data_IF_153235157446
#
_entry.id   IF_153235157446
#
_cell.length_a   1.000
_cell.length_b   1.000
_cell.length_c   1.000
_cell.angle_alpha   90.00
_cell.angle_beta   90.00
_cell.angle_gamma   90.00
#
_symmetry.space_group_name_H-M   'P 1'
#
loop_
_entity.id
_entity.type
_entity.pdbx_description
1 polymer ?
#
# COMPACT_ATOMS: atom_id res chain seq x y z
N UNK A 1 -14.62 -22.32 -12.85
CA UNK A 1 -15.14 -20.94 -11.83
C UNK A 1 -13.91 -20.97 -10.78
N UNK A 2 -14.85 -21.71 -9.78
CA UNK A 2 -13.76 -21.73 -8.20
C UNK A 2 -12.58 -21.88 -8.27
N UNK A 3 -11.87 -22.78 -9.31
CA UNK A 3 -10.36 -22.90 -8.97
C UNK A 3 -9.60 -21.77 -10.00
N UNK A 4 -10.30 -20.93 -10.49
CA UNK A 4 -9.32 -19.39 -11.00
C UNK A 4 -9.59 -18.11 -10.21
N UNK A 5 -10.86 -18.41 -8.81
CA UNK A 5 -10.67 -17.63 -7.80
C UNK A 5 -9.93 -18.10 -6.77
N UNK A 6 -9.67 -19.13 -6.57
CA UNK A 6 -8.74 -19.81 -5.50
C UNK A 6 -7.49 -20.07 -6.01
N UNK A 7 -6.91 -19.43 -7.11
CA UNK A 7 -5.83 -19.33 -7.70
C UNK A 7 -5.77 -17.98 -7.53
N UNK A 8 -6.06 -16.82 -7.76
CA UNK A 8 -6.12 -15.43 -7.26
C UNK A 8 -5.96 -15.37 -6.19
N UNK A 9 -7.11 -15.57 -5.17
CA UNK A 9 -6.57 -15.55 -3.35
C UNK A 9 -5.09 -16.03 -3.17
N UNK A 10 -4.53 -16.90 -3.60
CA UNK A 10 -3.21 -17.56 -3.23
C UNK A 10 -2.30 -16.63 -4.09
N UNK A 11 -2.34 -15.82 -5.49
CA UNK A 11 -1.64 -15.05 -5.71
C UNK A 11 -1.47 -13.75 -5.16
N UNK A 12 -2.68 -13.46 -4.66
CA UNK A 12 -2.69 -12.27 -4.01
C UNK A 12 -1.97 -12.34 -2.16
N UNK A 13 -2.29 -13.48 -1.50
CA UNK A 13 -1.60 -13.65 -0.56
C UNK A 13 -0.05 -13.59 -0.67
N UNK A 14 0.62 -13.72 -1.81
CA UNK A 14 1.62 -13.88 -2.21
C UNK A 14 2.17 -12.96 -2.01
N UNK A 15 1.33 -12.13 -3.23
CA UNK A 15 2.14 -10.48 -3.15
C UNK A 15 2.20 -9.52 -2.14
N UNK A 16 0.68 -9.68 -0.95
CA UNK A 16 0.81 -8.83 0.30
C UNK A 16 2.22 -9.40 0.59
N UNK A 17 2.42 -10.59 1.08
CA UNK A 17 3.58 -10.92 2.20
C UNK A 17 5.06 -10.75 1.15
N UNK A 18 5.02 -10.58 -0.27
CA UNK A 18 6.40 -9.74 -0.85
C UNK A 18 6.40 -8.61 -1.08
N UNK A 19 5.31 -7.58 -1.03
CA UNK A 19 4.93 -6.03 -0.49
C UNK A 19 5.50 -5.90 0.46
N UNK A 20 4.98 -6.64 1.82
CA UNK A 20 5.74 -6.65 3.16
C UNK A 20 6.36 -6.69 3.65
N UNK A 21 7.34 -7.59 2.86
CA UNK A 21 9.00 -7.36 3.33
C UNK A 21 9.65 -6.47 2.52
N UNK A 22 9.01 -5.63 0.92
CA UNK A 22 9.61 -4.91 0.75
C UNK A 22 9.45 -3.30 1.34
N UNK A 23 8.33 -3.15 1.77
CA UNK A 23 7.92 -2.28 2.37
C UNK A 23 8.75 -2.08 3.46
N UNK A 24 9.04 -2.94 4.45
CA UNK A 24 9.37 -3.14 5.93
C UNK A 24 10.81 -2.55 5.47
N UNK A 25 12.09 -2.96 4.21
CA UNK A 25 13.03 -3.20 3.97
C UNK A 25 13.19 -1.54 3.91
N UNK A 26 12.17 -0.95 2.77
CA UNK A 26 12.47 0.66 2.56
C UNK A 26 12.51 1.19 3.83
N UNK A 27 11.53 1.01 4.54
CA UNK A 27 11.24 1.62 5.69
C UNK A 27 12.55 2.11 6.68
N UNK A 28 13.65 0.74 7.11
CA UNK A 28 14.66 0.31 7.21
C UNK A 28 15.71 1.49 6.68
N UNK A 29 16.08 1.23 5.31
CA UNK A 29 16.75 1.98 4.67
C UNK A 29 16.32 3.47 4.40
N UNK A 30 15.01 4.10 4.87
CA UNK A 30 14.53 5.34 4.95
C UNK A 30 14.80 5.84 6.11
N UNK A 31 14.16 5.13 7.25
CA UNK A 31 14.99 5.17 8.37
C UNK A 31 16.27 5.69 8.83
N UNK A 32 17.26 4.70 8.64
CA UNK A 32 18.63 5.05 8.11
C UNK A 32 19.06 5.76 7.69
N UNK A 33 18.96 6.15 6.69
CA UNK A 33 19.21 7.48 5.81
C UNK A 33 18.57 8.80 6.37
N UNK A 34 17.55 9.39 6.56
CA UNK A 34 16.82 9.87 7.10
C UNK A 34 17.20 10.26 8.59
N UNK A 35 18.09 9.37 9.40
CA UNK A 35 17.99 10.00 10.53
C UNK A 35 19.60 10.18 10.83
N UNK A 36 20.38 9.21 9.96
CA UNK A 36 21.82 9.58 10.01
C UNK A 36 22.93 10.00 8.89
N UNK A 37 21.94 9.95 7.46
CA UNK A 37 22.98 11.19 6.58
C UNK A 37 22.32 12.32 6.11
N UNK A 38 20.76 12.84 7.06
CA UNK A 38 20.31 13.92 6.58
C UNK A 38 21.20 14.65 6.82
N UNK A 39 22.16 15.03 7.93
CA UNK A 39 22.70 16.33 8.58
C UNK A 39 23.82 16.76 6.74
N UNK A 40 24.95 15.67 6.71
CA UNK A 40 25.84 15.89 5.57
C UNK A 40 25.32 16.17 4.87
N UNK A 41 24.53 15.72 4.18
CA UNK A 41 23.89 15.67 2.69
C UNK A 41 22.91 17.10 2.53
N UNK A 42 22.13 17.36 3.95
CA UNK A 42 21.26 18.27 3.93
C UNK A 42 22.15 19.92 4.35
N UNK A 43 23.13 19.99 4.38
CA UNK A 43 23.84 21.05 4.88
C UNK A 43 24.99 21.87 3.41
N UNK A 44 24.68 20.68 2.77
CA UNK A 44 25.47 21.24 1.41
C UNK A 44 24.69 21.70 0.66
N UNK A 45 23.30 21.73 0.77
CA UNK A 45 21.45 22.28 0.02
C UNK A 45 21.54 23.58 0.40
N UNK A 46 20.96 24.11 -0.72
CA UNK A 46 20.71 25.64 -0.20
C UNK A 46 19.34 25.57 0.85
N UNK A 47 18.93 26.73 1.55
CA UNK A 47 18.10 26.63 2.49
C UNK A 47 16.81 26.65 2.13
N UNK A 48 16.30 26.84 1.17
CA UNK A 48 14.78 26.35 0.33
C UNK A 48 14.81 24.67 -0.09
N UNK A 49 15.96 24.39 -0.76
CA UNK A 49 16.32 22.88 -0.65
C UNK A 49 15.85 22.07 0.43
N UNK A 50 16.62 22.12 1.62
CA UNK A 50 16.75 21.91 2.83
C UNK A 50 15.11 21.92 3.70
N UNK A 51 14.09 22.51 3.36
CA UNK A 51 13.17 22.86 3.27
C UNK A 51 12.79 21.88 3.17
N UNK A 52 12.40 21.55 1.15
CA UNK A 52 11.68 20.75 0.58
C UNK A 52 11.99 18.96 0.69
N UNK A 53 13.94 19.12 1.21
CA UNK A 53 14.09 17.55 1.63
C UNK A 53 13.26 17.38 3.09
N UNK A 54 12.97 17.91 3.72
CA UNK A 54 12.07 18.02 4.93
C UNK A 54 10.65 17.30 4.78
N UNK A 55 10.28 17.96 3.97
CA UNK A 55 9.04 17.97 3.27
C UNK A 55 8.89 16.35 2.80
N UNK A 56 9.86 15.98 1.83
CA UNK A 56 9.82 15.01 1.42
C UNK A 56 9.82 13.88 1.72
N UNK A 57 10.74 14.10 2.87
CA UNK A 57 11.09 12.84 4.29
C UNK A 57 9.58 12.77 5.13
N UNK A 58 9.02 13.65 5.06
CA UNK A 58 7.85 13.52 6.13
C UNK A 58 6.93 12.46 5.04
N UNK A 59 6.94 12.99 3.39
CA UNK A 59 6.24 12.34 2.89
C UNK A 59 6.38 10.49 2.31
N UNK A 60 7.84 10.59 2.48
CA UNK A 60 8.45 9.25 2.43
C UNK A 60 7.53 8.32 3.67
N UNK A 61 7.73 8.81 4.99
CA UNK A 61 7.63 8.39 6.19
C UNK A 61 5.93 7.64 6.44
N UNK A 62 5.26 8.98 5.60
CA UNK A 62 3.78 8.97 5.41
C UNK A 62 3.45 7.52 4.85
N UNK A 63 3.79 7.26 3.38
CA UNK A 63 3.78 6.54 2.49
C UNK A 63 4.08 5.51 2.85
N UNK A 64 4.98 4.85 3.77
CA UNK A 64 5.25 3.69 4.10
C UNK A 64 4.54 3.25 4.89
N UNK A 65 4.42 4.15 5.70
CA UNK A 65 3.02 4.06 7.19
C UNK A 65 2.30 3.38 7.20
N UNK A 66 1.23 4.29 5.61
CA UNK A 66 0.23 3.79 4.98
C UNK A 66 0.13 2.41 4.41
N UNK A 67 1.10 2.39 3.45
CA UNK A 67 1.34 1.14 2.88
C UNK A 67 1.34 -0.53 3.61
N UNK A 68 2.36 -0.31 5.23
CA UNK A 68 2.37 -1.04 5.86
C UNK A 68 1.59 -1.55 7.06
N UNK A 69 0.94 -0.67 6.93
CA UNK A 69 -0.45 -0.46 8.17
C UNK A 69 -1.50 -1.56 7.00
N UNK A 70 -1.80 -1.18 6.08
CA UNK A 70 -2.58 -1.78 5.18
C UNK A 70 -2.52 -3.12 4.68
N UNK A 71 -1.04 -3.62 4.26
CA UNK A 71 -0.26 -4.87 4.28
C UNK A 71 -0.36 -5.67 5.97
N UNK A 72 -0.21 -4.92 7.16
CA UNK A 72 -0.71 -5.34 7.65
C UNK A 72 -2.47 -6.17 7.93
N UNK A 73 -3.02 -5.19 8.11
CA UNK A 73 -4.01 -5.37 8.10
C UNK A 73 -4.60 -6.67 6.90
N UNK A 74 -4.60 -6.52 5.73
CA UNK A 74 -4.31 -7.53 4.70
C UNK A 74 -3.70 -9.30 5.19
N UNK A 75 -3.15 -9.06 6.22
CA UNK A 75 -1.96 -10.17 6.65
C UNK A 75 -3.22 -10.35 8.01
N UNK A 76 -3.45 -10.08 8.63
CA UNK A 76 -4.58 -10.43 9.96
C UNK A 76 -5.47 -10.96 9.32
N UNK A 77 -6.33 -10.30 8.11
CA UNK A 77 -7.30 -10.97 7.62
C UNK A 77 -7.00 -12.51 6.74
N UNK A 78 -5.54 -12.37 6.47
CA UNK A 78 -5.48 -14.05 5.57
C UNK A 78 -5.16 -14.78 7.12
N UNK A 79 -5.24 -14.13 8.13
CA UNK A 79 -4.35 -15.39 8.56
C UNK A 79 -5.97 -15.34 10.01
N UNK A 80 -7.21 -14.95 9.58
CA UNK A 80 -8.56 -15.21 10.36
C UNK A 80 -8.64 -13.97 11.95
N UNK A 81 -7.57 -13.05 11.93
CA UNK A 81 -6.76 -12.28 13.09
C UNK A 81 -8.06 -11.04 12.45
N UNK A 82 -8.52 -11.12 11.65
CA UNK A 82 -9.71 -9.93 11.13
C UNK A 82 -10.80 -10.63 10.65
N UNK A 83 -11.74 -9.99 10.72
CA UNK A 83 -12.99 -10.92 9.71
C UNK A 83 -13.38 -10.11 8.82
N UNK A 84 -13.79 -10.53 7.74
CA UNK A 84 -14.42 -10.01 6.60
C UNK A 84 -15.16 -8.70 6.54
N UNK A 85 -16.10 -8.88 7.64
CA UNK A 85 -16.87 -7.72 8.41
C UNK A 85 -16.07 -5.94 8.15
N UNK A 86 -15.21 -6.69 9.26
CA UNK A 86 -13.96 -5.62 9.97
C UNK A 86 -13.17 -5.25 8.75
N UNK A 87 -12.66 -5.92 8.35
CA UNK A 87 -11.76 -5.98 7.07
C UNK A 87 -12.15 -4.89 6.03
N UNK A 88 -13.53 -4.09 6.05
CA UNK A 88 -14.18 -3.26 5.01
C UNK A 88 -14.15 -2.14 5.75
N UNK A 89 -14.23 -1.63 6.89
CA UNK A 89 -14.05 -0.59 7.69
C UNK A 89 -13.18 0.15 7.32
N UNK A 90 -13.22 1.96 7.11
CA UNK A 90 -12.62 2.91 6.83
C UNK A 90 -10.78 3.01 6.90
N UNK A 91 -10.48 2.45 8.46
CA UNK A 91 -9.06 1.94 8.99
C UNK A 91 -8.54 0.75 8.57
N UNK A 92 -9.16 0.20 8.26
CA UNK A 92 -8.40 -0.76 7.14
C UNK A 92 -8.28 -0.71 5.59
N UNK A 93 -8.87 0.46 5.25
CA UNK A 93 -8.19 0.68 3.90
C UNK A 93 -7.26 1.87 3.54
N UNK A 94 -6.24 1.60 2.49
CA UNK A 94 -5.34 2.20 2.28
C UNK A 94 -5.30 3.86 2.31
N UNK A 95 -4.64 4.65 4.26
CA UNK A 95 -4.79 6.04 3.44
C UNK A 95 -3.85 6.53 2.74
N UNK A 96 -4.45 7.62 2.24
CA UNK A 96 -3.92 8.61 1.22
C UNK A 96 -2.54 9.13 1.53
N UNK A 97 -1.64 9.26 0.72
CA UNK A 97 -0.38 10.04 0.52
C UNK A 97 -0.16 10.70 -0.68
N UNK A 98 0.73 11.52 -0.12
CA UNK A 98 1.10 12.48 -1.39
C UNK A 98 2.11 11.96 -2.28
N UNK A 99 1.94 11.99 -3.58
CA UNK A 99 2.68 11.14 -4.59
C UNK A 99 3.87 12.20 -4.46
N UNK A 100 5.39 11.82 -5.10
CA UNK A 100 6.52 12.60 -5.06
C UNK A 100 6.53 14.16 -6.19
N UNK A 101 7.02 14.73 -5.98
CA UNK A 101 7.24 16.27 -7.25
C UNK A 101 8.51 15.86 -7.70
N UNK A 102 8.64 14.97 -8.73
CA UNK A 102 10.03 14.61 -9.65
C UNK A 102 10.62 15.56 -10.00
N UNK A 103 10.08 16.87 -10.23
CA UNK A 103 10.91 18.06 -10.51
C UNK A 103 11.80 18.65 -9.45
N UNK A 104 11.11 18.87 -8.02
CA UNK A 104 11.69 19.55 -7.07
C UNK A 104 12.92 17.92 -7.02
N UNK A 105 13.11 17.32 -7.38
CA UNK A 105 14.04 16.27 -6.49
C UNK A 105 15.25 16.24 -7.67
N UNK A 106 15.67 17.10 -8.57
CA UNK A 106 16.63 16.87 -9.23
C UNK A 106 17.98 17.62 -8.45
N UNK A 107 18.02 18.37 -7.45
CA UNK A 107 19.21 18.85 -6.83
C UNK A 107 19.10 18.09 -5.34
N UNK A 108 18.32 17.01 -5.54
CA UNK A 108 18.38 16.18 -3.97
C UNK A 108 19.71 15.18 -4.51
N UNK A 109 20.46 14.49 -2.86
CA UNK A 109 21.58 13.57 -3.25
C UNK A 109 20.54 12.16 -3.87
N UNK A 110 21.27 11.70 -4.85
CA UNK A 110 20.66 10.50 -5.49
C UNK A 110 19.71 9.04 -4.65
N UNK A 111 20.72 8.89 -3.46
CA UNK A 111 19.80 8.24 -1.96
C UNK A 111 18.68 8.74 -1.90
N UNK A 112 18.28 10.27 -1.45
CA UNK A 112 17.25 10.43 -1.05
C UNK A 112 16.44 10.51 -2.44
N UNK A 113 16.88 10.67 -3.50
CA UNK A 113 15.82 10.61 -4.87
C UNK A 113 15.17 8.97 -5.16
N UNK A 114 16.26 8.19 -4.78
CA UNK A 114 15.83 6.54 -5.20
C UNK A 114 14.86 6.13 -3.75
N UNK A 115 15.04 6.48 -2.31
CA UNK A 115 14.06 6.78 -1.50
C UNK A 115 12.73 7.24 -1.97
N UNK A 116 12.26 8.67 -2.21
CA UNK A 116 11.64 9.22 -2.61
C UNK A 116 10.75 8.76 -3.37
N UNK A 117 11.47 7.92 -5.05
CA UNK A 117 10.30 7.71 -5.86
C UNK A 117 10.61 6.24 -5.63
N UNK A 118 10.88 5.57 -5.26
CA UNK A 118 10.74 4.13 -4.72
C UNK A 118 9.64 3.57 -4.04
N UNK A 119 9.30 4.63 -2.68
CA UNK A 119 8.49 4.92 -1.50
C UNK A 119 7.31 5.38 -2.65
N UNK A 120 7.30 6.10 -3.89
CA UNK A 120 5.95 6.22 -4.75
C UNK A 120 5.54 5.02 -5.45
N UNK A 121 6.45 4.56 -5.84
CA UNK A 121 6.21 3.41 -6.95
C UNK A 121 5.81 2.28 -6.31
N UNK A 122 5.96 2.15 -4.40
CA UNK A 122 5.42 0.72 -3.70
C UNK A 122 4.29 1.02 -3.59
N UNK A 123 4.06 2.60 -3.01
CA UNK A 123 2.75 3.11 -2.78
C UNK A 123 1.34 2.70 -4.13
N UNK A 124 1.81 3.37 -5.22
CA UNK A 124 1.00 3.34 -6.53
C UNK A 124 0.75 1.23 -6.45
N UNK A 125 1.54 0.62 -6.53
CA UNK A 125 1.95 -0.86 -6.47
C UNK A 125 1.21 -1.58 -5.44
N UNK A 126 0.84 -1.25 -4.78
CA UNK A 126 -0.81 -1.41 -3.27
C UNK A 126 -1.75 -0.71 -3.53
N UNK A 127 -2.05 0.27 -3.76
CA UNK A 127 -3.06 1.07 -4.46
C UNK A 127 -3.52 0.50 -5.51
N UNK A 128 -2.56 -0.23 -6.35
CA UNK A 128 -3.67 -0.84 -7.42
C UNK A 128 -4.04 -2.24 -6.76
N UNK A 129 -3.30 -2.90 -6.07
CA UNK A 129 -3.82 -4.71 -5.18
C UNK A 129 -4.61 -3.85 -4.50
N UNK A 130 -4.89 -2.75 -3.72
CA UNK A 130 -5.73 -2.45 -2.82
C UNK A 130 -7.55 -2.18 -3.36
N UNK A 131 -7.68 -1.38 -4.44
CA UNK A 131 -7.97 -1.05 -5.20
C UNK A 131 -8.76 -2.80 -5.77
N UNK A 132 -8.25 -3.19 -6.43
CA UNK A 132 -8.41 -4.89 -7.21
C UNK A 132 -9.51 -5.72 -5.95
N UNK A 133 -8.32 -5.76 -5.07
CA UNK A 133 -9.17 -6.81 -3.53
C UNK A 133 -9.93 -5.91 -3.13
N UNK A 134 -10.26 -4.72 -3.45
CA UNK A 134 -11.85 -3.84 -2.59
C UNK A 134 -13.10 -4.59 -4.14
N UNK A 135 -12.73 -4.50 -5.12
CA UNK A 135 -13.34 -4.79 -6.05
C UNK A 135 -13.95 -6.32 -6.08
N UNK A 136 -12.97 -7.34 -5.54
CA UNK A 136 -13.51 -8.52 -6.25
C UNK A 136 -14.27 -8.94 -5.04
N UNK A 137 -14.32 -8.13 -3.44
CA UNK A 137 -15.02 -8.44 -2.65
C UNK A 137 -16.50 -7.72 -2.85
N UNK A 138 -16.56 -6.51 -3.53
CA UNK A 138 -17.97 -5.89 -3.55
C UNK A 138 -18.39 -7.00 -4.66
N UNK A 139 -18.18 -7.41 -5.89
CA UNK A 139 -18.28 -8.34 -6.51
C UNK A 139 -18.92 -9.88 -5.91
N UNK A 140 -18.21 -10.25 -4.81
CA UNK A 140 -18.74 -11.60 -4.35
C UNK A 140 -19.66 -11.19 -3.43
N UNK A 141 -20.18 -10.15 -2.91
CA UNK A 141 -21.20 -9.38 -2.40
C UNK A 141 -23.05 -9.36 -2.85
N UNK A 142 -22.73 -9.05 -4.82
CA UNK A 142 -23.48 -9.23 -6.09
C UNK A 142 -24.32 -10.48 -6.26
N UNK A 143 -23.15 -11.39 -6.31
CA UNK A 143 -23.40 -12.70 -5.93
C UNK A 143 -23.77 -13.63 -5.21
N UNK A 144 -24.10 -12.75 -3.94
CA UNK A 144 -24.42 -13.24 -2.41
C UNK A 144 -25.27 -14.67 -2.24
N UNK A 145 -25.08 -15.36 -1.38
CA UNK A 145 -26.29 -16.97 -1.04
C UNK A 145 -27.29 -16.56 -0.68
N UNK A 146 -27.68 -15.18 -0.92
CA UNK A 146 -29.62 -14.76 -0.59
C UNK A 146 -30.27 -14.70 -2.07
N UNK A 147 -29.31 -14.32 -2.81
CA UNK A 147 -28.91 -13.67 -4.16
C UNK A 147 -29.10 -14.69 -5.19
N UNK A 148 -27.91 -15.98 -4.94
CA UNK A 148 -28.06 -17.23 -5.65
C UNK A 148 -29.34 -18.27 -5.43
N UNK A 149 -29.85 -17.70 -4.31
CA UNK A 149 -30.59 -18.79 -4.26
C UNK A 149 -32.27 -18.00 -4.51
N UNK A 150 -32.61 -16.44 -4.58
CA UNK A 150 -33.57 -16.15 -5.56
C UNK A 150 -33.45 -16.79 -6.71
N UNK A 151 -31.95 -16.32 -7.33
CA UNK A 151 -31.98 -16.89 -8.74
C UNK A 151 -32.20 -18.53 -8.93
N UNK A 152 -32.14 -19.40 -8.02
CA UNK A 152 -32.71 -20.52 -7.92
C UNK A 152 -34.48 -20.43 -7.83
N UNK A 153 -34.66 -20.17 -6.87
CA UNK A 153 -36.07 -19.85 -6.95
C UNK A 153 -37.13 -19.42 -7.99
N UNK A 154 -36.35 -18.31 -8.92
CA UNK A 154 -37.16 -17.68 -9.82
C UNK A 154 -36.98 -18.64 -11.38
N UNK A 155 -36.16 -19.69 -11.29
CA UNK A 155 -35.99 -20.58 -12.37
C UNK A 155 -36.95 -22.14 -12.12
N UNK A 156 -37.92 -21.78 -11.09
CA UNK A 156 -38.45 -23.05 -10.63
C UNK A 156 -39.96 -22.74 -11.26
N UNK A 157 -40.30 -21.76 -11.38
CA UNK A 157 -41.82 -21.20 -12.25
C UNK A 157 -41.28 -20.72 -13.24
#
# INVERSE_FOLDING_TARGET
MAMAAHMDRGLHMRLVDSLYVEAMVMADEARSYFAVQADADRDDLPLLARVAFSCESLKVTTRLMHVIAWLMAQRGWQRGEITDGDIREERYRLGEAARPDLFSLLDFPVAARTLITGSGDLYERVARLAGMMEEERDETIVEGPARALMGRLARLF
#
